data_IF_586901384404
#
_entry.id   IF_586901384404
#
_cell.length_a   1.000
_cell.length_b   1.000
_cell.length_c   1.000
_cell.angle_alpha   90.00
_cell.angle_beta   90.00
_cell.angle_gamma   90.00
#
_symmetry.space_group_name_H-M   'P 1'
#
loop_
_entity.id
_entity.type
_entity.pdbx_description
1 polymer ?
#
# COMPACT_ATOMS: atom_id res chain seq x y z
N UNK A 1 -3.31 12.41 -20.59
CA UNK A 1 -2.10 12.07 -21.39
C UNK A 1 -1.55 11.14 -20.25
N UNK A 2 -1.71 9.71 -20.74
CA UNK A 2 -0.80 9.01 -19.33
C UNK A 2 0.55 8.69 -19.57
N UNK A 3 1.26 9.98 -18.71
CA UNK A 3 2.76 9.82 -18.84
C UNK A 3 3.16 8.77 -17.76
N UNK A 4 3.80 7.74 -18.95
CA UNK A 4 5.19 6.79 -18.69
C UNK A 4 6.36 7.29 -18.02
N UNK A 5 6.21 6.95 -16.44
CA UNK A 5 7.65 7.19 -15.75
C UNK A 5 8.61 6.37 -15.86
N UNK A 6 9.50 6.18 -16.37
CA UNK A 6 10.78 5.10 -16.66
C UNK A 6 11.09 4.99 -15.50
N UNK A 7 11.71 6.35 -14.55
CA UNK A 7 12.48 6.20 -13.74
C UNK A 7 11.75 6.02 -12.51
N UNK A 8 10.60 6.32 -11.93
CA UNK A 8 9.51 5.85 -11.04
C UNK A 8 9.41 3.78 -11.03
N UNK A 9 9.12 3.76 -12.62
CA UNK A 9 8.98 2.45 -13.01
C UNK A 9 10.44 1.39 -12.30
N UNK A 10 11.37 2.05 -13.29
CA UNK A 10 12.61 0.96 -12.84
C UNK A 10 13.33 0.93 -11.34
N UNK A 11 12.82 2.01 -10.35
CA UNK A 11 12.94 2.39 -8.82
C UNK A 11 12.41 1.42 -8.29
N UNK A 12 10.89 1.44 -8.93
CA UNK A 12 9.92 0.60 -7.96
C UNK A 12 9.58 -0.82 -8.55
N UNK A 13 10.17 -1.13 -9.48
CA UNK A 13 10.35 -2.71 -9.70
C UNK A 13 11.93 -3.44 -9.23
N UNK A 14 12.68 -2.76 -9.42
CA UNK A 14 13.73 -2.99 -8.63
C UNK A 14 13.45 -3.08 -7.19
N UNK A 15 12.97 -2.43 -6.45
CA UNK A 15 12.37 -2.68 -4.39
C UNK A 15 11.49 -4.03 -5.07
N UNK A 16 10.62 -3.96 -5.87
CA UNK A 16 9.71 -5.38 -5.69
C UNK A 16 10.19 -6.50 -6.18
N UNK A 17 11.55 -6.69 -6.80
CA UNK A 17 12.26 -7.80 -7.25
C UNK A 17 13.30 -8.32 -5.69
N UNK A 18 13.74 -7.03 -4.92
CA UNK A 18 14.40 -7.45 -3.82
C UNK A 18 13.77 -7.75 -2.62
N UNK A 19 12.06 -7.72 -2.46
CA UNK A 19 11.29 -7.59 -1.67
C UNK A 19 10.30 -9.02 -1.83
N UNK A 20 9.98 -9.26 -2.55
CA UNK A 20 9.14 -10.23 -2.74
C UNK A 20 9.43 -11.02 -4.17
N UNK A 21 11.00 -10.75 -4.91
CA UNK A 21 11.32 -12.07 -6.06
C UNK A 21 10.63 -11.96 -6.93
N UNK A 22 9.81 -10.77 -7.29
CA UNK A 22 8.66 -11.08 -8.41
C UNK A 22 9.29 -9.64 -9.01
N UNK A 23 9.33 -9.59 -10.44
CA UNK A 23 9.17 -9.00 -11.47
C UNK A 23 7.73 -7.98 -12.17
N UNK A 24 7.36 -7.47 -12.36
CA UNK A 24 6.22 -6.65 -12.50
C UNK A 24 6.24 -7.43 -14.14
N UNK A 25 7.23 -7.01 -15.04
CA UNK A 25 7.35 -7.02 -16.44
C UNK A 25 7.08 -8.55 -16.49
N UNK A 26 6.73 -9.30 -16.05
CA UNK A 26 6.17 -10.67 -16.21
C UNK A 26 4.78 -10.93 -16.74
N UNK A 27 4.25 -9.60 -16.43
CA UNK A 27 2.72 -9.52 -16.11
C UNK A 27 2.11 -9.17 -17.63
N UNK A 28 1.85 -10.33 -18.36
CA UNK A 28 1.57 -10.17 -20.14
C UNK A 28 0.34 -9.99 -19.62
N UNK A 29 -0.50 -9.25 -18.33
CA UNK A 29 -2.04 -8.78 -18.54
C UNK A 29 -3.10 -9.70 -18.72
N UNK A 30 -2.88 -10.89 -18.59
CA UNK A 30 -4.03 -12.16 -18.78
C UNK A 30 -5.19 -12.04 -18.06
N UNK A 31 -5.50 -11.05 -17.35
CA UNK A 31 -6.48 -10.49 -16.27
C UNK A 31 -7.39 -11.89 -15.03
N UNK A 32 -6.37 -12.96 -15.30
CA UNK A 32 -6.80 -13.76 -14.29
C UNK A 32 -7.14 -13.30 -12.57
N UNK A 33 -6.05 -12.59 -12.68
CA UNK A 33 -6.36 -12.29 -11.20
C UNK A 33 -7.17 -11.04 -10.94
N UNK A 34 -8.06 -10.45 -11.93
CA UNK A 34 -8.90 -9.65 -11.79
C UNK A 34 -10.40 -10.13 -11.41
N UNK A 35 -10.63 -11.25 -12.25
CA UNK A 35 -11.49 -12.08 -12.54
C UNK A 35 -11.81 -13.07 -11.06
N UNK A 36 -10.84 -13.12 -10.65
CA UNK A 36 -10.37 -14.72 -8.96
C UNK A 36 -10.61 -13.67 -8.17
N UNK A 37 -10.26 -12.12 -7.88
CA UNK A 37 -10.42 -11.40 -7.03
C UNK A 37 -11.92 -11.09 -6.49
N UNK A 38 -12.26 -11.88 -5.27
CA UNK A 38 -13.69 -11.75 -4.76
C UNK A 38 -13.81 -10.16 -4.19
N UNK A 39 -12.95 -9.31 -3.79
CA UNK A 39 -12.82 -8.03 -3.73
C UNK A 39 -13.28 -6.93 -4.78
N UNK A 40 -12.56 -7.43 -5.87
CA UNK A 40 -12.22 -6.44 -7.31
C UNK A 40 -13.62 -5.40 -6.91
N UNK A 41 -14.63 -5.79 -7.05
CA UNK A 41 -15.99 -4.82 -6.67
C UNK A 41 -15.67 -3.20 -6.00
N UNK A 42 -14.97 -3.68 -4.70
CA UNK A 42 -15.15 -2.64 -4.17
C UNK A 42 -13.73 -1.31 -4.49
N UNK A 43 -13.00 -2.15 -5.67
CA UNK A 43 -11.43 -1.53 -5.87
C UNK A 43 -11.36 -0.55 -7.16
N UNK A 44 -11.12 0.90 -6.69
CA UNK A 44 -11.11 1.59 -7.81
C UNK A 44 -10.33 1.01 -9.38
N UNK A 45 -9.20 0.02 -8.76
CA UNK A 45 -8.37 -0.32 -10.15
C UNK A 45 -8.51 -2.01 -9.63
N UNK A 46 -8.73 -2.69 -10.47
CA UNK A 46 -8.48 -4.18 -10.81
C UNK A 46 -7.32 -4.67 -10.42
N UNK A 47 -6.65 -5.79 -10.21
CA UNK A 47 -5.68 -6.57 -9.55
C UNK A 47 -4.41 -6.10 -11.55
N UNK A 48 -4.96 -6.69 -12.33
CA UNK A 48 -4.53 -6.85 -13.58
C UNK A 48 -3.97 -4.88 -13.90
N UNK A 49 -4.70 -4.20 -13.68
CA UNK A 49 -4.71 -2.71 -13.68
C UNK A 49 -3.74 -2.30 -12.69
N UNK A 50 -3.97 -2.71 -11.80
CA UNK A 50 -2.51 -2.43 -10.78
C UNK A 50 -1.15 -2.78 -11.24
N UNK A 51 -1.08 -3.87 -11.74
CA UNK A 51 0.39 -4.41 -12.33
C UNK A 51 0.71 -3.84 -13.17
N UNK A 52 -0.57 -3.18 -14.44
CA UNK A 52 -0.11 -2.57 -15.58
C UNK A 52 0.52 -0.84 -15.15
N UNK A 53 0.19 -0.57 -14.43
CA UNK A 53 0.03 0.65 -13.43
C UNK A 53 1.73 0.68 -13.03
N UNK A 54 2.10 -0.35 -12.10
CA UNK A 54 3.31 -0.56 -11.65
C UNK A 54 4.54 -0.86 -13.08
N UNK A 55 3.91 -1.15 -14.08
CA UNK A 55 5.01 -1.35 -14.96
C UNK A 55 5.22 -0.28 -15.84
N UNK A 56 4.23 0.62 -15.90
CA UNK A 56 4.01 2.20 -16.03
C UNK A 56 4.55 3.44 -15.77
N UNK A 57 4.98 2.57 -14.42
CA UNK A 57 5.64 4.09 -13.40
C UNK A 57 4.78 4.65 -12.56
N UNK A 58 3.33 4.20 -12.36
CA UNK A 58 1.95 5.09 -12.02
C UNK A 58 2.03 4.80 -10.56
N UNK A 59 3.14 4.89 -10.13
CA UNK A 59 2.88 4.16 -8.46
C UNK A 59 2.25 4.73 -7.49
N UNK A 60 2.38 6.26 -7.29
CA UNK A 60 1.83 7.30 -6.80
C UNK A 60 0.02 7.18 -6.88
N UNK A 61 -0.04 6.76 -8.05
CA UNK A 61 -1.72 6.65 -8.15
C UNK A 61 -2.01 5.21 -7.47
N UNK A 62 -1.33 4.28 -7.82
CA UNK A 62 -1.62 3.07 -7.60
C UNK A 62 -1.19 2.90 -5.62
N UNK A 63 -0.67 3.70 -5.02
CA UNK A 63 -0.41 4.06 -3.62
C UNK A 63 -1.70 5.01 -2.87
N UNK A 64 -1.97 5.58 -3.87
CA UNK A 64 -3.36 6.20 -3.37
C UNK A 64 -4.82 5.33 -3.72
N UNK A 65 -4.94 4.43 -4.23
CA UNK A 65 -5.34 3.46 -4.79
C UNK A 65 -6.41 2.94 -3.75
N UNK A 66 -7.96 2.85 -3.68
CA UNK A 66 -8.03 2.15 -2.44
C UNK A 66 -8.02 0.37 -2.37
N UNK A 67 -7.63 0.07 -3.91
CA UNK A 67 -7.71 -1.33 -4.39
C UNK A 67 -6.26 -1.94 -3.23
N UNK A 68 -4.86 -1.30 -2.69
CA UNK A 68 -4.53 -1.64 -2.37
C UNK A 68 -4.37 -1.70 -0.69
N UNK A 69 -5.41 -0.97 -0.08
CA UNK A 69 -5.82 -0.78 1.43
C UNK A 69 -6.95 -1.54 1.58
N UNK A 70 -8.40 -1.98 0.95
CA UNK A 70 -9.06 -2.71 0.39
C UNK A 70 -8.52 -4.17 0.44
N UNK A 71 -7.38 -4.22 -0.20
CA UNK A 71 -7.14 -5.72 -0.53
C UNK A 71 -6.94 -6.53 0.96
N UNK A 72 -7.77 -7.91 1.25
CA UNK A 72 -8.29 -8.67 1.98
C UNK A 72 -7.08 -9.72 1.94
N UNK A 73 -6.44 -9.75 1.26
CA UNK A 73 -5.09 -10.75 1.09
C UNK A 73 -5.42 -12.56 1.39
N UNK A 74 -6.50 -12.56 0.42
CA UNK A 74 -6.91 -14.11 0.39
C UNK A 74 -5.88 -14.81 -0.28
N UNK A 75 -5.12 -14.13 -1.44
CA UNK A 75 -3.66 -15.18 -2.27
C UNK A 75 -4.75 -15.63 -3.37
N UNK A 76 -5.69 -15.31 -3.61
CA UNK A 76 -6.30 -16.02 -5.31
C UNK A 76 -5.62 -15.57 -6.14
N UNK A 77 -5.08 -14.65 -6.46
CA UNK A 77 -4.53 -13.49 -7.62
C UNK A 77 -2.94 -14.56 -7.74
N UNK A 78 -2.24 -14.62 -6.60
CA UNK A 78 -0.91 -15.30 -6.71
C UNK A 78 -1.48 -16.72 -6.89
N UNK A 79 -2.17 -17.72 -6.46
CA UNK A 79 -2.06 -19.26 -7.11
C UNK A 79 -3.20 -19.25 -8.31
N UNK A 80 -3.31 -18.38 -8.66
CA UNK A 80 -4.07 -18.64 -10.11
C UNK A 80 -3.69 -17.69 -11.75
N UNK A 81 -2.10 -17.30 -10.93
CA UNK A 81 -1.40 -16.19 -11.98
C UNK A 81 -0.82 -17.73 -12.71
N UNK A 82 -0.57 -17.87 -14.23
CA UNK A 82 0.02 -18.71 -14.76
C UNK A 82 1.15 -18.26 -15.29
N UNK A 83 1.86 -16.62 -14.90
CA UNK A 83 3.02 -16.62 -14.45
C UNK A 83 4.04 -16.77 -13.55
N UNK A 84 3.25 -17.09 -12.69
CA UNK A 84 3.67 -17.46 -11.02
C UNK A 84 4.27 -16.34 -10.52
N UNK A 85 3.37 -15.18 -10.91
CA UNK A 85 4.06 -13.92 -10.11
C UNK A 85 3.23 -13.85 -8.74
N UNK A 86 4.08 -13.57 -7.95
CA UNK A 86 3.88 -12.97 -6.32
C UNK A 86 2.46 -11.44 -6.21
N UNK A 87 1.73 -11.55 -6.93
CA UNK A 87 0.80 -10.72 -7.15
C UNK A 87 0.06 -10.06 -5.62
N UNK A 88 0.00 -11.15 -4.59
CA UNK A 88 -0.43 -10.80 -3.13
C UNK A 88 0.83 -10.27 -2.58
N UNK A 89 1.99 -10.65 -2.57
CA UNK A 89 3.09 -10.11 -2.12
C UNK A 89 3.24 -8.86 -2.39
N UNK A 90 2.86 -8.61 -3.68
CA UNK A 90 3.40 -7.42 -4.12
C UNK A 90 2.13 -6.39 -3.27
N UNK A 91 0.98 -6.60 -3.68
CA UNK A 91 -0.12 -5.69 -3.12
C UNK A 91 0.07 -5.74 -1.23
N UNK A 92 1.37 -6.50 -0.54
CA UNK A 92 1.42 -6.68 1.02
C UNK A 92 2.50 -5.56 1.17
N UNK A 93 3.68 -5.57 0.07
CA UNK A 93 4.31 -4.42 0.17
C UNK A 93 4.08 -3.13 0.34
N UNK A 94 3.43 -2.92 -0.99
CA UNK A 94 2.59 -1.63 -1.00
C UNK A 94 1.76 -1.34 -0.14
N UNK A 95 1.05 -2.12 0.28
CA UNK A 95 -0.03 -1.49 1.94
C UNK A 95 1.15 -1.38 2.80
N UNK A 96 2.13 -1.73 2.64
CA UNK A 96 3.19 -1.52 3.73
C UNK A 96 3.76 -0.17 3.63
N UNK A 97 3.98 0.11 2.73
CA UNK A 97 4.29 1.49 2.06
C UNK A 97 3.69 2.95 2.72
N UNK A 98 2.20 2.13 1.97
CA UNK A 98 1.38 3.18 2.34
C UNK A 98 0.57 3.36 3.74
N UNK A 99 1.01 2.47 4.53
CA UNK A 99 0.68 2.19 5.94
C UNK A 99 2.15 3.26 6.93
N UNK A 100 3.11 3.26 5.74
CA UNK A 100 4.12 3.45 6.70
C UNK A 100 4.20 5.36 6.57
N UNK A 101 3.93 5.59 4.88
CA UNK A 101 3.46 7.37 4.42
C UNK A 101 2.44 7.52 5.37
N UNK A 102 1.48 6.91 5.73
CA UNK A 102 0.74 7.53 6.15
C UNK A 102 -0.82 8.29 5.52
N UNK A 103 -0.81 7.98 4.03
CA UNK A 103 -1.28 8.35 3.48
C UNK A 103 -3.09 8.49 3.44
N UNK A 104 -3.97 9.21 2.64
CA UNK A 104 -5.03 9.05 3.24
C UNK A 104 -5.59 8.20 2.62
N UNK A 105 -6.98 7.19 3.41
CA UNK A 105 -7.50 6.46 3.12
C UNK A 105 -8.89 6.54 2.81
N UNK A 106 -9.40 5.38 1.89
CA UNK A 106 -11.22 5.14 2.02
C UNK A 106 -12.19 4.92 3.55
N UNK A 107 -13.14 5.69 3.27
CA UNK A 107 -14.23 5.07 4.61
C UNK A 107 -13.71 4.39 5.45
N UNK A 108 -12.72 4.87 6.07
CA UNK A 108 -12.18 4.64 7.66
C UNK A 108 -11.00 3.15 7.85
N UNK A 109 -10.58 2.60 7.00
CA UNK A 109 -10.01 1.75 6.94
C UNK A 109 -8.85 1.67 7.70
N UNK A 110 -8.25 2.96 7.45
CA UNK A 110 -6.71 3.12 8.15
C UNK A 110 -7.46 2.53 9.91
N UNK A 111 -8.76 3.60 10.17
CA UNK A 111 -9.02 3.60 11.49
C UNK A 111 -9.03 2.19 12.34
N UNK A 112 -10.10 1.25 11.04
CA UNK A 112 -10.13 -0.28 11.37
C UNK A 112 -8.60 -1.08 11.31
N UNK A 113 -7.58 -0.99 10.50
CA UNK A 113 -6.87 -1.74 10.25
C UNK A 113 -5.64 -1.20 11.56
N UNK A 114 -5.93 -0.06 12.02
CA UNK A 114 -4.58 0.30 13.52
C UNK A 114 -5.48 -0.80 14.57
N UNK A 115 -6.70 0.12 14.46
CA UNK A 115 -7.41 -0.49 15.67
C UNK A 115 -7.35 -2.32 15.65
N UNK A 116 -7.49 -2.91 14.84
CA UNK A 116 -7.05 -4.42 14.69
C UNK A 116 -5.82 -4.88 14.99
N UNK A 117 -4.70 -4.33 13.72
CA UNK A 117 -3.16 -4.24 14.42
C UNK A 117 -3.17 -4.33 15.46
N UNK A 118 -3.37 -3.16 16.36
CA UNK A 118 -3.07 -2.32 17.64
C UNK A 118 -3.59 -3.97 18.53
N UNK A 119 -4.73 -4.06 18.58
CA UNK A 119 -5.42 -5.15 19.58
C UNK A 119 -4.42 -6.37 19.44
N UNK A 120 -4.54 -6.82 18.26
CA UNK A 120 -3.45 -8.29 18.39
C UNK A 120 -2.11 -8.12 18.78
N UNK A 121 -1.53 -6.65 18.45
CA UNK A 121 -0.29 -6.31 19.31
C UNK A 121 -0.13 -6.51 20.11
N UNK A 122 -1.38 -5.96 20.84
CA UNK A 122 -1.37 -6.21 22.80
C UNK A 122 -2.04 -6.96 22.99
N UNK A 123 -3.00 -7.71 22.37
CA UNK A 123 -3.50 -9.34 22.92
C UNK A 123 -2.87 -10.35 22.40
N UNK A 124 -2.06 -10.54 21.59
CA UNK A 124 -1.96 -11.64 20.65
C UNK A 124 -3.06 -12.13 20.14
N UNK A 125 -4.68 -11.85 20.23
CA UNK A 125 -5.38 -12.46 19.09
C UNK A 125 -6.31 -10.95 19.39
N UNK A 126 -7.55 -11.36 18.38
CA UNK A 126 -8.10 -9.93 18.43
C UNK A 126 -9.25 -10.14 19.13
N UNK A 127 -9.27 -9.24 20.57
CA UNK A 127 -10.88 -9.14 21.34
C UNK A 127 -11.72 -8.37 20.61
N UNK A 128 -12.74 -8.96 20.36
CA UNK A 128 -13.75 -8.49 18.67
C UNK A 128 -14.92 -7.56 19.49
N UNK A 129 -15.09 -7.80 20.87
CA UNK A 129 -16.00 -6.04 21.61
C UNK A 129 -14.93 -5.31 21.42
N UNK A 130 -13.59 -5.62 22.25
CA UNK A 130 -12.54 -4.47 22.50
C UNK A 130 -12.13 -3.63 20.95
N UNK A 131 -12.17 -4.47 20.13
CA UNK A 131 -11.66 -3.78 18.69
C UNK A 131 -13.16 -3.15 18.25
N UNK A 132 -14.21 -3.47 18.22
CA UNK A 132 -15.43 -2.64 17.88
C UNK A 132 -15.61 -1.50 18.50
N UNK A 133 -15.40 -1.41 19.48
CA UNK A 133 -15.60 -0.38 20.20
C UNK A 133 -14.43 0.69 20.26
N UNK A 134 -13.03 -0.05 20.16
CA UNK A 134 -12.32 1.13 19.77
C UNK A 134 -12.14 1.82 18.10
N UNK A 135 -13.08 1.14 17.13
CA UNK A 135 -12.85 1.40 15.54
C UNK A 135 -14.27 2.28 15.89
N UNK A 136 -15.71 2.07 16.68
CA UNK A 136 -16.41 3.59 16.74
C UNK A 136 -15.80 4.92 17.75
N UNK A 137 -15.60 4.26 18.56
CA UNK A 137 -14.76 5.44 19.24
C UNK A 137 -13.91 6.44 18.07
N UNK A 138 -13.14 5.46 17.53
CA UNK A 138 -12.22 6.06 16.71
C UNK A 138 -12.54 6.23 15.15
N UNK A 139 -13.98 5.85 14.74
CA UNK A 139 -14.81 6.62 13.73
C UNK A 139 -15.47 8.27 14.04
N UNK A 140 -15.75 8.29 15.50
CA UNK A 140 -16.52 9.80 16.09
C UNK A 140 -17.76 9.73 15.45
N UNK A 141 -18.41 8.70 14.61
CA UNK A 141 -19.52 8.57 13.67
C UNK A 141 -20.81 7.92 14.63
N UNK A 142 -21.54 8.18 15.74
CA UNK A 142 -22.42 7.89 16.09
C UNK A 142 -23.64 7.31 15.63
N UNK A 143 -23.77 7.42 13.94
CA UNK A 143 -24.84 7.07 13.24
C UNK A 143 -24.40 5.18 13.15
N UNK A 144 -22.98 5.42 12.67
CA UNK A 144 -22.42 4.24 11.91
C UNK A 144 -22.58 2.91 13.28
N UNK A 145 -22.23 3.57 15.09
CA UNK A 145 -22.23 2.51 15.92
C UNK A 145 -24.19 2.44 16.44
N UNK A 146 -24.62 3.21 15.99
CA UNK A 146 -25.99 2.90 16.23
C UNK A 146 -26.98 2.16 15.08
N UNK A 147 -26.34 1.95 13.97
CA UNK A 147 -26.89 1.19 12.81
C UNK A 147 -26.50 -0.14 12.87
N UNK A 148 -25.56 -0.31 13.68
CA UNK A 148 -25.19 -1.97 13.96
C UNK A 148 -25.98 -2.70 15.40
N UNK A 149 -26.75 -1.88 15.88
CA UNK A 149 -27.19 -2.48 17.07
C UNK A 149 -28.24 -3.13 17.17
N UNK A 150 -29.26 -3.49 15.60
CA UNK A 150 -29.75 -4.72 15.90
C UNK A 150 -29.44 -5.53 15.62
N UNK A 151 -27.86 -5.98 15.11
CA UNK A 151 -26.80 -7.19 15.28
C UNK A 151 -26.20 -7.35 16.53
N UNK A 152 -25.44 -6.35 17.09
CA UNK A 152 -25.29 -6.00 18.34
C UNK A 152 -26.14 -6.82 19.75
N UNK A 153 -27.40 -6.75 19.51
CA UNK A 153 -28.43 -6.83 20.95
C UNK A 153 -28.40 -8.09 21.09
N UNK A 154 -28.70 -8.98 19.71
CA UNK A 154 -28.64 -10.52 19.83
C UNK A 154 -27.32 -11.05 19.32
N UNK A 155 -26.18 -10.99 19.70
CA UNK A 155 -24.89 -10.98 19.70
C UNK A 155 -25.08 -11.04 21.49
N UNK A 156 -24.61 -9.94 21.87
CA UNK A 156 -24.95 -9.48 24.00
C UNK A 156 -25.43 -10.47 24.30
N UNK A 157 -27.03 -10.85 23.99
CA UNK A 157 -28.11 -11.21 24.46
C UNK A 157 -27.52 -13.02 24.82
N UNK A 158 -27.34 -13.11 23.48
CA UNK A 158 -26.99 -14.60 23.50
C UNK A 158 -25.70 -14.90 23.66
N UNK A 159 -24.74 -13.91 24.42
CA UNK A 159 -23.21 -14.07 25.12
C UNK A 159 -22.31 -14.40 24.57
N UNK A 160 -22.42 -14.30 22.36
CA UNK A 160 -21.51 -14.89 21.89
C UNK A 160 -20.18 -13.39 21.53
N UNK A 161 -20.88 -12.56 22.46
CA UNK A 161 -19.65 -11.20 22.73
C UNK A 161 -18.91 -11.31 24.08
N UNK A 162 -17.13 -11.39 23.55
CA UNK A 162 -16.52 -11.53 25.07
C UNK A 162 -16.30 -10.14 25.05
N UNK A 163 -17.13 -9.78 26.23
CA UNK A 163 -16.97 -7.99 26.86
C UNK A 163 -15.51 -8.01 27.93
N UNK A 164 -14.87 -8.92 28.64
CA UNK A 164 -13.27 -8.91 28.60
C UNK A 164 -12.67 -9.35 28.04
N UNK A 165 -11.57 -8.57 27.41
CA UNK A 165 -10.30 -9.17 26.56
C UNK A 165 -9.32 -9.93 27.03
N UNK A 166 -9.52 -11.25 26.76
CA UNK A 166 -8.60 -12.27 27.34
C UNK A 166 -7.12 -12.13 26.15
N UNK A 167 -5.93 -12.41 26.86
CA UNK A 167 -4.35 -12.35 26.68
C UNK A 167 -4.20 -13.57 25.95
N UNK A 168 -3.83 -13.92 24.62
CA UNK A 168 -2.82 -15.32 24.35
C UNK A 168 -1.82 -15.76 24.70
N UNK A 169 -1.50 -16.65 24.86
CA UNK A 169 -0.30 -17.41 25.45
C UNK A 169 0.66 -16.77 24.35
N UNK A 170 1.86 -16.29 24.63
CA UNK A 170 2.97 -16.05 23.55
C UNK A 170 2.40 -13.86 23.43
N UNK A 171 1.52 -13.51 23.57
CA UNK A 171 1.29 -12.15 23.31
C UNK A 171 2.34 -10.86 23.30
N UNK A 172 3.40 -11.05 24.50
CA UNK A 172 4.59 -10.31 24.40
C UNK A 172 5.40 -10.54 23.10
N UNK A 173 5.46 -11.78 22.73
CA UNK A 173 6.31 -12.08 21.99
C UNK A 173 5.85 -11.80 20.25
N UNK A 174 4.20 -11.61 20.10
CA UNK A 174 3.39 -11.24 19.37
C UNK A 174 3.53 -9.10 19.31
N UNK A 175 3.83 -8.82 20.51
CA UNK A 175 3.73 -7.68 20.71
C UNK A 175 5.51 -7.19 19.89
N UNK A 176 6.35 -7.66 20.54
CA UNK A 176 7.85 -7.40 20.12
C UNK A 176 7.59 -7.53 18.52
N UNK A 177 7.65 -8.83 18.10
CA UNK A 177 7.40 -8.74 16.34
C UNK A 177 6.87 -7.37 15.92
N UNK A 178 5.34 -7.12 16.00
CA UNK A 178 4.87 -5.90 15.62
C UNK A 178 5.50 -4.92 15.81
N UNK A 179 5.95 -4.42 17.17
CA UNK A 179 6.74 -3.33 17.66
C UNK A 179 8.23 -2.92 16.74
N UNK A 180 8.63 -4.39 15.63
CA UNK A 180 10.38 -4.48 15.45
C UNK A 180 9.91 -4.08 14.32
N UNK A 181 8.82 -5.08 13.39
CA UNK A 181 8.53 -4.79 12.04
C UNK A 181 7.95 -3.28 11.62
N UNK A 182 7.26 -2.82 12.30
CA UNK A 182 6.60 -1.26 12.25
C UNK A 182 7.67 -0.29 12.15
N UNK A 183 8.95 -0.42 13.18
CA UNK A 183 10.07 0.49 13.03
C UNK A 183 10.79 0.29 12.09
N UNK A 184 10.71 -0.95 11.61
CA UNK A 184 11.92 -1.71 10.65
C UNK A 184 11.21 -0.65 9.38
N UNK A 185 9.99 -1.06 9.31
CA UNK A 185 9.24 -0.09 8.05
C UNK A 185 9.34 1.09 7.68
N UNK A 186 9.21 1.73 8.85
CA UNK A 186 9.20 3.19 8.84
C UNK A 186 11.15 3.73 8.63
N UNK A 187 11.60 3.28 9.54
CA UNK A 187 13.07 3.30 9.00
C UNK A 187 13.72 3.21 7.73
N UNK A 188 12.98 2.03 6.53
CA UNK A 188 13.35 1.87 5.46
C UNK A 188 12.57 2.89 4.10
N UNK A 189 11.54 3.03 4.91
CA UNK A 189 10.44 4.12 3.57
C UNK A 189 10.95 5.37 4.56
N UNK A 190 11.47 5.86 5.40
CA UNK A 190 12.32 7.26 5.77
C UNK A 190 14.10 7.63 4.41
N UNK A 191 14.61 5.92 4.75
CA UNK A 191 15.50 5.76 3.88
C UNK A 191 15.41 5.93 2.63
N UNK A 192 14.54 5.74 2.05
CA UNK A 192 13.70 5.37 0.93
C UNK A 192 13.13 6.85 0.12
N UNK A 193 12.82 7.48 0.95
CA UNK A 193 12.03 8.83 0.89
C UNK A 193 13.49 9.78 0.50
N UNK A 194 14.34 10.11 1.51
CA UNK A 194 15.59 10.50 1.55
C UNK A 194 16.33 10.79 -0.13
N UNK A 195 16.18 9.32 -0.83
CA UNK A 195 16.88 8.09 -1.35
C UNK A 195 16.55 9.14 -2.53
N UNK A 196 15.23 8.95 -2.76
CA UNK A 196 14.15 10.15 -3.57
C UNK A 196 14.65 11.56 -3.43
N UNK A 197 14.77 11.95 -2.90
CA UNK A 197 14.19 12.97 -2.72
C UNK A 197 16.10 14.03 -3.17
N UNK A 198 17.30 12.76 -3.10
CA UNK A 198 18.53 13.09 -2.95
C UNK A 198 18.01 12.93 -4.80
N UNK A 199 17.83 11.85 -5.46
CA UNK A 199 17.57 11.67 -6.50
C UNK A 199 17.07 12.65 -7.50
N UNK A 200 16.19 13.30 -7.02
CA UNK A 200 15.02 14.53 -7.74
C UNK A 200 15.94 15.89 -7.29
N UNK A 201 16.92 16.30 -6.89
CA UNK A 201 17.41 16.97 -6.21
C UNK A 201 18.97 16.81 -6.95
N UNK A 202 19.36 15.73 -7.32
CA UNK A 202 20.34 15.46 -8.69
C UNK A 202 20.06 15.52 -9.62
N UNK A 203 18.87 15.10 -10.10
CA UNK A 203 18.54 15.36 -11.05
C UNK A 203 17.70 16.70 -11.38
N UNK A 204 17.79 17.61 -10.91
CA UNK A 204 17.28 18.98 -10.93
C UNK A 204 18.24 19.58 -11.05
N UNK A 205 19.65 19.60 -10.30
CA UNK A 205 20.64 20.50 -10.50
C UNK A 205 21.53 19.46 -11.59
N UNK A 206 21.48 18.56 -12.09
CA UNK A 206 21.61 18.03 -13.59
C UNK A 206 21.12 18.69 -14.62
N UNK A 207 19.99 19.15 -14.38
CA UNK A 207 18.66 19.70 -15.48
C UNK A 207 19.32 21.43 -15.14
N UNK A 208 19.69 22.12 -14.20
CA UNK A 208 19.51 23.43 -13.65
C UNK A 208 21.33 23.72 -14.77
N UNK A 209 22.07 22.83 -14.44
CA UNK A 209 23.51 22.63 -14.92
C UNK A 209 23.22 22.98 -16.35
N UNK A 210 22.50 21.80 -17.26
CA UNK A 210 22.52 21.49 -18.28
C UNK A 210 21.71 23.42 -19.52
N UNK A 211 21.06 23.88 -18.35
CA UNK A 211 20.60 24.89 -18.84
C UNK A 211 21.05 26.36 -18.91
N UNK A 212 22.22 26.34 -17.66
CA UNK A 212 23.60 27.31 -17.62
C UNK A 212 23.89 27.27 -18.46
N UNK A 213 24.56 26.80 -20.08
CA UNK A 213 25.61 26.67 -20.58
C UNK A 213 25.49 28.15 -21.40
N UNK A 214 25.90 28.83 -21.76
CA UNK A 214 26.19 30.34 -22.29
C UNK A 214 26.09 29.72 -23.67
N UNK A 215 25.65 29.93 -24.51
CA UNK A 215 25.11 29.83 -26.01
C UNK A 215 26.52 30.61 -26.67
N UNK A 216 27.62 29.91 -26.61
CA UNK A 216 28.66 30.54 -27.20
C UNK A 216 28.36 30.74 -28.98
N UNK A 217 28.06 32.03 -29.48
CA UNK A 217 27.68 32.61 -30.13
C UNK A 217 29.19 32.11 -31.80
N UNK A 218 28.91 31.27 -32.70
CA UNK A 218 29.43 31.30 -33.50
C UNK A 218 28.83 32.52 -34.74
N UNK A 219 30.02 33.76 -34.76
CA UNK A 219 29.58 35.00 -35.71
C UNK A 219 29.69 34.22 -37.10
N UNK A 220 29.31 34.25 -38.04
CA UNK A 220 29.42 34.81 -39.76
C UNK A 220 30.72 33.32 -40.29
N UNK A 221 30.16 33.13 -41.07
CA UNK A 221 30.56 32.67 -42.67
C UNK A 221 29.79 32.68 -43.91
N UNK A 222 29.94 33.76 -44.43
CA UNK A 222 28.57 33.63 -45.88
C UNK A 222 29.60 32.54 -47.17
N UNK A 223 28.59 32.03 -47.89
CA UNK A 223 29.10 31.67 -49.26
C UNK A 223 27.96 31.31 -49.71
N UNK A 224 27.88 32.47 -51.05
CA UNK A 224 28.18 32.43 -52.11
C UNK A 224 28.21 31.22 -52.56
N UNK A 225 26.93 30.54 -53.16
CA UNK A 225 26.81 30.54 -55.10
C UNK A 225 25.35 29.87 -54.92
#
# INVERSE_FOLDING_TARGET
MIRYDADQAAFYREKLVKRVEADVRDCYQCGNCSAGCPAAFTFDYTPNQVMRMLQVGLVDEVLDSSAIQLCIQCLTCTARCPRNIDIAGIFEDLKTVVTAQERDVPEHVRTFNKTFLDAVARFGRLPEFYDMARFYVGTMNPKMALGNVGIAVPMVTKRKLKLIPRRAKGADEVSRIYKKAMKKAREREKAEAQQREKAALIARTAAAATTGAPAHGSAGNGVAE
#
